data_IF_515494721781
#
_entry.id   IF_515494721781
#
_cell.length_a   1.000
_cell.length_b   1.000
_cell.length_c   1.000
_cell.angle_alpha   90.00
_cell.angle_beta   90.00
_cell.angle_gamma   90.00
#
_symmetry.space_group_name_H-M   'P 1'
#
loop_
_entity.id
_entity.type
_entity.pdbx_description
1 polymer ?
#
# COMPACT_ATOMS: atom_id res chain seq x y z
N UNK A 1 -14.41 -9.45 10.71
CA UNK A 1 -14.25 -7.94 9.51
C UNK A 1 -12.80 -8.31 9.00
N UNK A 2 -13.62 -9.56 7.53
CA UNK A 2 -12.50 -9.37 6.29
C UNK A 2 -13.13 -8.56 5.31
N UNK A 3 -14.50 -7.90 4.69
CA UNK A 3 -14.78 -7.70 4.14
C UNK A 3 -13.98 -6.80 2.38
N UNK A 4 -12.53 -6.47 3.06
CA UNK A 4 -11.81 -5.24 2.17
C UNK A 4 -10.39 -5.20 2.12
N UNK A 5 -9.81 -6.92 2.38
CA UNK A 5 -8.31 -6.99 3.00
C UNK A 5 -8.18 -7.65 1.38
N UNK A 6 -6.65 -7.27 1.10
CA UNK A 6 -6.92 -7.74 -0.36
C UNK A 6 -5.03 -8.94 -0.36
N UNK A 7 -4.43 -9.67 -0.49
CA UNK A 7 -3.49 -10.86 -0.32
C UNK A 7 -2.68 -9.95 -1.15
N UNK A 8 -1.40 -9.41 -0.71
CA UNK A 8 -0.11 -9.11 -1.45
C UNK A 8 0.14 -10.63 -2.61
N UNK A 9 -0.83 -10.41 -3.41
CA UNK A 9 0.17 -11.49 -4.74
C UNK A 9 0.40 -10.59 -6.12
N UNK A 10 0.78 -9.89 -5.96
CA UNK A 10 1.09 -8.37 -7.52
C UNK A 10 -0.59 -8.04 -7.47
N UNK A 11 -1.63 -8.01 -6.49
CA UNK A 11 -2.66 -7.60 -6.69
C UNK A 11 -2.56 -5.81 -7.07
N UNK A 12 -3.62 -5.31 -8.15
CA UNK A 12 -3.56 -4.23 -8.53
C UNK A 12 -4.86 -3.60 -8.51
N UNK A 13 -4.42 -2.00 -7.05
CA UNK A 13 -5.80 -1.87 -6.28
C UNK A 13 -6.11 -0.82 -6.63
N UNK A 14 -7.48 -0.28 -7.11
CA UNK A 14 -7.62 1.13 -7.53
C UNK A 14 -7.48 2.18 -6.31
N UNK A 15 -6.88 3.42 -6.36
CA UNK A 15 -7.31 4.54 -5.49
C UNK A 15 -8.07 4.75 -5.80
N UNK A 16 -8.84 5.72 -4.42
CA UNK A 16 -9.53 7.15 -4.58
C UNK A 16 -8.78 8.25 -4.97
N UNK A 17 -9.61 9.38 -5.55
CA UNK A 17 -8.84 10.68 -6.18
C UNK A 17 -8.35 11.40 -4.88
N UNK A 18 -7.58 12.25 -4.96
CA UNK A 18 -7.09 12.91 -3.58
C UNK A 18 -5.89 12.62 -3.11
N UNK A 19 -4.87 14.01 -3.03
CA UNK A 19 -3.33 14.06 -3.09
C UNK A 19 -3.14 13.57 -1.73
N UNK A 20 -2.35 12.86 -1.01
CA UNK A 20 -1.31 12.54 0.25
C UNK A 20 0.12 12.35 -0.63
N UNK A 21 0.71 12.64 0.54
CA UNK A 21 2.15 12.22 0.59
C UNK A 21 2.27 11.34 0.67
N UNK A 22 1.40 10.09 1.45
CA UNK A 22 1.91 8.93 1.62
C UNK A 22 0.46 8.43 1.22
N UNK A 23 0.38 6.72 1.52
CA UNK A 23 -0.87 5.40 1.13
C UNK A 23 -0.29 4.94 2.36
N UNK A 24 -1.27 5.01 3.18
CA UNK A 24 -1.22 4.32 4.60
C UNK A 24 -1.54 2.61 4.76
N UNK A 25 -1.15 1.78 4.23
CA UNK A 25 -0.94 0.24 4.42
C UNK A 25 -1.77 -0.47 6.01
N UNK A 26 -3.04 -1.30 6.35
CA UNK A 26 -3.04 -1.69 7.41
C UNK A 26 -2.65 -3.45 7.40
N UNK A 27 -1.60 -4.01 7.87
CA UNK A 27 -2.05 -4.95 7.97
C UNK A 27 -2.55 -6.21 9.00
N UNK A 28 -2.80 -7.55 8.56
CA UNK A 28 -3.27 -8.28 9.46
C UNK A 28 -2.82 -8.63 10.78
N UNK A 29 -1.46 -7.72 10.66
CA UNK A 29 -0.49 -8.11 12.17
C UNK A 29 0.69 -7.45 11.70
N UNK A 30 1.47 -6.90 12.84
CA UNK A 30 3.01 -6.68 13.23
C UNK A 30 3.65 -7.62 12.59
N UNK A 31 3.62 -9.42 12.60
CA UNK A 31 4.22 -10.00 11.58
C UNK A 31 4.34 -9.50 10.52
N UNK A 32 3.19 -9.56 9.98
CA UNK A 32 2.90 -9.37 8.29
C UNK A 32 3.30 -8.42 7.87
N UNK A 33 3.49 -7.07 8.88
CA UNK A 33 4.47 -5.93 8.47
C UNK A 33 5.30 -5.80 8.23
N UNK A 34 6.06 -6.69 9.39
CA UNK A 34 7.49 -6.35 9.37
C UNK A 34 7.80 -7.33 7.95
N UNK A 35 7.01 -8.31 7.70
CA UNK A 35 7.17 -9.41 6.33
C UNK A 35 7.82 -8.60 5.43
N UNK A 36 6.32 -7.62 5.27
CA UNK A 36 6.62 -6.50 4.06
C UNK A 36 7.49 -5.81 3.99
N UNK A 37 8.32 -5.02 5.03
CA UNK A 37 9.07 -4.08 5.02
C UNK A 37 10.05 -3.77 3.84
N UNK A 38 9.97 -2.81 3.51
CA UNK A 38 11.10 -2.72 2.43
C UNK A 38 10.56 -3.22 0.72
N UNK A 39 9.47 -3.82 0.74
CA UNK A 39 9.08 -4.12 -0.22
C UNK A 39 8.68 -3.18 -1.06
N UNK A 40 8.79 -3.64 -2.53
CA UNK A 40 8.33 -2.67 -4.06
C UNK A 40 6.69 -2.88 -3.71
N UNK A 41 6.40 -1.56 -4.25
CA UNK A 41 4.87 -1.60 -4.96
C UNK A 41 5.07 -0.59 -5.98
N UNK A 42 4.01 -1.09 -6.79
CA UNK A 42 3.79 -0.01 -7.92
C UNK A 42 3.01 1.11 -7.87
N UNK A 43 3.62 2.64 -7.63
CA UNK A 43 2.26 3.34 -7.96
C UNK A 43 1.65 3.68 -9.30
N UNK A 44 0.60 3.37 -9.47
CA UNK A 44 0.38 3.61 -10.83
C UNK A 44 -0.60 5.27 -11.26
N UNK A 45 -0.01 6.11 -11.51
CA UNK A 45 -0.64 7.74 -12.66
C UNK A 45 -1.50 7.38 -13.62
N UNK A 46 -1.81 8.77 -13.93
CA UNK A 46 -2.40 8.66 -15.51
C UNK A 46 -1.43 8.39 -16.62
N UNK A 47 -0.61 9.08 -16.27
CA UNK A 47 0.93 8.68 -17.44
C UNK A 47 2.57 7.99 -17.18
N UNK A 48 2.33 7.84 -15.78
CA UNK A 48 3.49 6.79 -15.49
C UNK A 48 3.28 5.45 -14.60
N UNK A 49 3.84 4.79 -14.17
CA UNK A 49 4.16 3.91 -13.05
C UNK A 49 5.81 3.91 -12.08
N UNK A 50 5.60 4.33 -11.38
CA UNK A 50 6.63 4.59 -10.41
C UNK A 50 6.95 3.06 -9.30
N UNK A 51 8.28 3.34 -9.19
CA UNK A 51 8.38 2.17 -7.81
C UNK A 51 8.23 2.88 -6.54
N UNK A 52 7.94 2.13 -5.77
CA UNK A 52 7.95 2.99 -4.06
C UNK A 52 7.82 1.79 -3.16
N UNK A 53 8.38 2.10 -2.20
CA UNK A 53 8.67 0.80 -1.15
C UNK A 53 7.83 1.11 0.31
N UNK A 54 7.35 -0.03 0.99
CA UNK A 54 6.78 0.13 2.20
C UNK A 54 7.51 0.32 3.60
N UNK A 55 7.40 1.20 4.19
CA UNK A 55 8.26 1.47 5.69
C UNK A 55 6.71 1.16 6.92
N UNK A 56 7.81 -0.22 7.55
CA UNK A 56 6.70 -0.65 8.36
C UNK A 56 7.82 -0.07 9.84
N UNK A 57 6.91 0.76 10.57
CA UNK A 57 7.73 0.65 12.03
C UNK A 57 7.65 -0.32 12.71
N UNK A 58 8.67 -0.63 13.45
CA UNK A 58 8.91 -1.73 14.59
C UNK A 58 7.77 -1.66 15.25
N UNK A 59 7.05 -3.30 15.55
CA UNK A 59 6.19 -3.76 16.07
C UNK A 59 4.62 -2.90 15.73
N UNK A 60 4.88 -2.18 15.04
CA UNK A 60 3.27 -1.58 14.48
C UNK A 60 2.64 -2.72 13.39
N UNK A 61 1.39 -2.67 12.71
CA UNK A 61 0.65 -3.70 11.89
C UNK A 61 0.29 -2.25 10.51
N UNK A 62 0.55 -1.15 11.05
CA UNK A 62 0.46 0.08 10.08
C UNK A 62 2.14 0.55 9.18
N UNK A 63 2.10 0.11 8.07
CA UNK A 63 2.88 0.89 7.30
C UNK A 63 2.40 2.42 6.44
N UNK A 64 3.93 2.93 5.95
CA UNK A 64 3.26 3.95 4.65
C UNK A 64 3.96 3.13 3.50
N UNK A 65 3.77 3.75 2.05
CA UNK A 65 4.44 3.61 1.08
C UNK A 65 4.09 5.57 0.75
N UNK A 66 5.49 5.46 0.42
CA UNK A 66 5.63 7.72 -0.15
C UNK A 66 5.26 7.51 -1.45
N UNK A 67 3.95 8.73 -1.57
CA UNK A 67 3.52 9.71 -3.11
C UNK A 67 4.17 10.26 -3.82
N UNK A 68 5.87 9.84 -3.91
CA UNK A 68 6.49 11.11 -4.08
C UNK A 68 6.25 12.11 -5.42
N UNK A 69 5.48 12.00 -6.55
CA UNK A 69 4.69 12.51 -7.41
C UNK A 69 3.65 13.73 -7.15
N UNK A 70 3.51 14.86 -7.49
CA UNK A 70 2.79 15.75 -6.90
C UNK A 70 1.04 15.38 -7.52
N UNK A 71 0.91 14.32 -9.29
CA UNK A 71 -0.24 13.70 -9.37
C UNK A 71 -0.88 12.77 -8.61
N UNK A 72 -2.59 12.52 -9.13
CA UNK A 72 -3.08 11.73 -7.95
C UNK A 72 -2.63 10.52 -8.84
N UNK A 73 -2.51 9.29 -7.88
CA UNK A 73 -2.01 7.76 -7.76
C UNK A 73 -3.45 7.19 -8.19
N UNK A 74 -3.66 6.53 -9.36
CA UNK A 74 -4.90 5.89 -9.60
C UNK A 74 -5.52 4.93 -9.11
N UNK A 75 -4.32 3.75 -8.96
CA UNK A 75 -3.99 2.58 -8.78
C UNK A 75 -2.67 1.98 -7.60
N UNK A 76 -2.37 1.17 -7.13
CA UNK A 76 -1.06 0.92 -6.30
C UNK A 76 -1.31 -0.88 -6.81
N UNK A 77 -0.14 -1.72 -7.23
CA UNK A 77 0.27 -3.07 -7.41
C UNK A 77 0.88 -3.27 -6.18
N UNK A 78 0.65 -4.09 -5.38
CA UNK A 78 0.81 -4.99 -4.21
C UNK A 78 2.20 -5.59 -4.58
N UNK A 79 2.53 -5.83 -3.37
CA UNK A 79 3.76 -6.63 -3.90
C UNK A 79 3.67 -8.17 -3.91
N UNK A 80 4.80 -9.00 -3.99
CA UNK A 80 4.68 -10.67 -4.43
C UNK A 80 4.70 -11.42 -3.42
N UNK A 81 4.03 -11.26 -2.05
CA UNK A 81 4.30 -11.84 -0.74
C UNK A 81 2.85 -12.46 0.27
N UNK A 82 2.76 -13.65 -0.95
CA UNK A 82 1.73 -14.43 -0.47
C UNK A 82 1.47 -15.01 1.30
N UNK A 83 0.33 -14.94 1.66
CA UNK A 83 -0.06 -14.99 3.22
C UNK A 83 0.07 -13.88 3.96
N UNK A 84 0.53 -12.68 3.15
CA UNK A 84 0.21 -11.27 3.94
C UNK A 84 -0.90 -10.62 2.84
N UNK A 85 -1.60 -10.15 4.06
CA UNK A 85 -3.20 -9.41 4.02
C UNK A 85 -3.02 -7.94 4.59
N UNK A 86 -3.44 -6.51 3.41
CA UNK A 86 -3.13 -5.70 3.53
C UNK A 86 -4.43 -5.18 3.15
N UNK A 87 -5.00 -3.88 3.90
CA UNK A 87 -6.03 -2.94 3.45
C UNK A 87 -5.64 -1.62 3.81
N UNK A 88 -5.71 -0.84 2.98
CA UNK A 88 -5.33 0.41 1.99
C UNK A 88 -6.18 1.18 2.52
N UNK A 89 -5.93 2.13 3.59
CA UNK A 89 -6.84 3.01 4.63
C UNK A 89 -7.27 4.08 3.15
N UNK A 90 -8.31 4.14 2.71
CA UNK A 90 -8.74 5.71 2.10
C UNK A 90 -9.17 6.65 3.42
N UNK A 91 -8.09 7.63 3.76
CA UNK A 91 -8.48 8.47 4.65
C UNK A 91 -9.70 9.08 4.37
N UNK A 92 -10.28 9.51 5.43
CA UNK A 92 -11.65 10.37 5.27
C UNK A 92 -11.19 11.84 4.42
N UNK A 93 -12.09 12.29 3.05
CA UNK A 93 -11.87 13.67 3.14
C UNK A 93 -12.17 14.44 4.30
#
# INVERSE_FOLDING_TARGET
>A
MRERSVECRGALVPLPPGHRDWLTLEFGGADQARAADGAEVLVHYADAVDPEWIHCPPGRSRARVPLTRPENPTAIRLPDRPGTWVQIEEAAA
#
